data_IF_114589750838
#
_entry.id   IF_114589750838
#
_cell.length_a   1.000
_cell.length_b   1.000
_cell.length_c   1.000
_cell.angle_alpha   90.00
_cell.angle_beta   90.00
_cell.angle_gamma   90.00
#
_symmetry.space_group_name_H-M   'P 1'
#
loop_
_entity.id
_entity.type
_entity.pdbx_description
1 polymer ?
#
# COMPACT_ATOMS: atom_id res chain seq x y z
N UNK A 1 -0.66 10.71 19.37
CA UNK A 1 -1.33 9.84 18.86
C UNK A 1 -1.52 9.65 17.67
N UNK A 2 -1.77 8.81 17.04
CA UNK A 2 -2.32 8.77 15.53
C UNK A 2 -3.59 9.28 15.20
N UNK A 3 -3.70 10.57 14.13
CA UNK A 3 -4.95 10.84 14.01
C UNK A 3 -5.67 9.62 12.97
N UNK A 4 -6.93 9.50 13.24
CA UNK A 4 -7.74 8.80 12.29
C UNK A 4 -8.42 9.14 11.25
N UNK A 5 -8.09 8.83 10.13
CA UNK A 5 -8.46 9.07 9.16
C UNK A 5 -9.70 9.96 8.52
N UNK A 6 -10.98 9.33 9.19
CA UNK A 6 -12.24 10.72 9.43
C UNK A 6 -11.83 11.68 10.05
N UNK A 7 -10.81 11.92 10.51
CA UNK A 7 -10.53 13.23 11.30
C UNK A 7 -9.84 14.47 10.79
N UNK A 8 -9.39 13.94 9.32
CA UNK A 8 -8.65 14.41 8.48
C UNK A 8 -9.41 15.30 7.58
N UNK A 9 -9.57 16.38 6.86
CA UNK A 9 -10.29 16.97 5.73
C UNK A 9 -10.31 15.84 4.68
N UNK A 10 -11.38 16.07 3.83
CA UNK A 10 -11.58 15.08 2.62
C UNK A 10 -10.90 14.83 1.52
N UNK A 11 -10.31 16.09 1.82
CA UNK A 11 -9.26 16.48 0.62
C UNK A 11 -7.25 15.74 1.14
N UNK A 12 -7.53 15.39 2.00
CA UNK A 12 -6.21 15.09 2.50
C UNK A 12 -6.50 13.04 2.64
N UNK A 13 -7.77 12.68 2.78
CA UNK A 13 -8.20 11.35 2.94
C UNK A 13 -7.52 10.46 1.17
N UNK A 14 -6.98 9.67 1.45
CA UNK A 14 -6.38 8.86 0.05
C UNK A 14 -7.67 8.20 -0.73
N UNK A 15 -8.70 8.12 0.07
CA UNK A 15 -10.05 7.42 -1.14
C UNK A 15 -10.05 8.68 -1.86
N UNK A 16 -10.42 9.80 -1.47
CA UNK A 16 -11.57 11.00 -1.45
C UNK A 16 -10.48 11.58 -2.91
N UNK A 17 -8.66 11.82 -1.83
CA UNK A 17 -8.30 12.41 -2.98
C UNK A 17 -7.52 12.00 -3.84
N UNK A 18 -7.61 11.22 -4.28
CA UNK A 18 -7.68 10.06 -5.52
C UNK A 18 -8.98 10.18 -6.34
N UNK A 19 -9.90 10.20 -6.18
CA UNK A 19 -10.98 10.51 -6.54
C UNK A 19 -10.86 11.51 -7.28
N UNK A 20 -11.09 12.69 -6.32
CA UNK A 20 -10.97 14.58 -6.84
C UNK A 20 -9.72 14.49 -7.85
N UNK A 21 -8.79 13.78 -7.42
CA UNK A 21 -7.69 14.52 -7.52
C UNK A 21 -6.58 13.22 -8.91
N UNK A 22 -7.07 12.00 -8.74
CA UNK A 22 -6.40 11.21 -9.74
C UNK A 22 -5.36 10.10 -8.73
N UNK A 23 -5.17 9.12 -9.21
CA UNK A 23 -4.22 8.43 -8.41
C UNK A 23 -2.57 9.23 -8.13
N UNK A 24 -2.71 9.65 -9.90
CA UNK A 24 -0.89 10.33 -9.40
C UNK A 24 -0.52 10.87 -8.24
N UNK A 25 -1.48 11.60 -7.91
CA UNK A 25 -1.33 12.68 -7.15
C UNK A 25 -0.83 12.29 -5.85
N UNK A 26 -1.30 10.76 -5.32
CA UNK A 26 -1.04 10.12 -4.17
C UNK A 26 0.46 9.58 -4.15
N UNK A 27 0.44 9.83 -2.77
CA UNK A 27 1.98 8.61 -2.36
C UNK A 27 2.10 7.67 -2.25
N UNK A 28 3.08 6.53 -2.28
CA UNK A 28 3.22 5.06 -2.49
C UNK A 28 2.12 4.47 -1.00
N UNK A 29 2.53 5.24 0.31
CA UNK A 29 1.66 5.49 1.36
C UNK A 29 0.12 5.48 1.41
N UNK A 30 -0.18 6.38 0.50
CA UNK A 30 -1.33 6.53 0.50
C UNK A 30 -2.56 5.46 -0.78
N UNK A 31 -1.31 5.27 -1.51
CA UNK A 31 -2.25 4.24 -2.48
C UNK A 31 -2.44 2.77 -1.88
N UNK A 32 -1.79 2.49 -0.85
CA UNK A 32 -1.17 1.25 0.26
C UNK A 32 -2.48 1.42 1.04
N UNK A 33 -2.66 2.49 1.52
CA UNK A 33 -3.70 2.77 2.67
C UNK A 33 -4.79 2.39 2.03
N UNK A 34 -5.37 2.83 1.04
CA UNK A 34 -7.05 2.62 0.19
C UNK A 34 -6.64 1.39 0.26
N UNK A 35 -5.52 0.30 0.02
CA UNK A 35 -6.21 -0.83 -0.44
C UNK A 35 -6.02 -2.21 1.44
N UNK A 36 -5.35 -1.33 1.65
CA UNK A 36 -5.24 -1.92 3.09
C UNK A 36 -6.79 -1.47 3.72
N UNK A 37 -7.27 -0.46 3.39
CA UNK A 37 -8.61 0.09 3.86
C UNK A 37 -9.29 0.59 5.54
N UNK A 38 -8.70 0.09 6.03
CA UNK A 38 -8.73 1.00 7.82
C UNK A 38 -7.50 0.42 8.36
N UNK A 39 -7.12 1.22 9.61
CA UNK A 39 -5.93 1.25 10.44
C UNK A 39 -6.08 0.50 11.48
N UNK A 40 -5.70 0.43 12.77
CA UNK A 40 -6.05 -0.34 14.11
C UNK A 40 -6.31 1.56 14.88
N UNK A 41 -6.44 0.77 16.18
CA UNK A 41 -6.90 1.74 17.00
C UNK A 41 -5.12 2.21 17.43
N UNK A 42 -4.46 2.02 17.20
CA UNK A 42 -2.85 2.63 17.58
C UNK A 42 -2.58 3.01 16.32
N UNK A 43 -3.17 2.99 14.73
CA UNK A 43 -2.28 3.73 13.91
C UNK A 43 -3.58 3.67 13.14
N UNK A 44 -3.49 4.61 11.92
CA UNK A 44 -4.13 4.58 10.66
C UNK A 44 -3.94 3.68 9.60
N UNK A 45 -4.29 3.86 8.47
CA UNK A 45 -4.10 3.17 7.25
C UNK A 45 -3.25 3.56 6.89
N UNK A 46 -2.77 4.65 6.71
CA UNK A 46 -1.31 5.66 6.44
C UNK A 46 -0.19 5.11 7.04
N UNK A 47 -0.84 5.15 8.34
CA UNK A 47 0.82 4.84 9.37
C UNK A 47 1.21 3.33 8.51
N UNK A 48 0.14 2.04 8.91
CA UNK A 48 0.78 1.06 8.45
C UNK A 48 0.69 0.68 7.60
N UNK A 49 0.71 1.48 5.85
CA UNK A 49 1.38 1.35 5.07
C UNK A 49 2.64 2.01 5.02
N UNK A 50 3.07 2.62 5.87
CA UNK A 50 4.48 3.74 6.04
C UNK A 50 5.13 2.44 6.86
N UNK A 51 5.03 1.41 7.66
CA UNK A 51 5.73 0.19 7.89
C UNK A 51 5.77 -0.81 6.68
N UNK A 52 4.73 -0.97 6.24
CA UNK A 52 5.00 -1.59 5.14
C UNK A 52 6.55 -1.44 4.23
N UNK A 53 6.32 0.06 3.90
CA UNK A 53 7.05 0.53 2.87
C UNK A 53 8.79 0.31 3.60
N UNK A 54 8.84 0.56 4.87
CA UNK A 54 9.79 0.43 5.54
C UNK A 54 10.78 -1.14 5.69
N UNK A 55 10.23 -1.63 5.44
CA UNK A 55 10.02 -3.59 4.64
C UNK A 55 11.21 -3.80 4.10
N UNK A 56 11.18 -2.39 2.89
CA UNK A 56 12.19 -2.23 1.84
C UNK A 56 13.72 -1.78 2.47
N UNK A 57 14.65 -2.47 2.39
CA UNK A 57 15.65 -3.15 2.80
C UNK A 57 16.70 -3.21 1.26
N UNK A 58 16.53 -3.05 -0.13
CA UNK A 58 17.10 -2.74 -1.05
C UNK A 58 17.49 -0.78 -1.34
N UNK A 59 18.83 -0.28 -1.73
CA UNK A 59 18.86 0.88 -1.80
C UNK A 59 18.05 1.84 -2.41
N UNK A 60 17.71 1.01 -3.89
CA UNK A 60 16.71 1.41 -4.59
C UNK A 60 15.24 1.78 -3.67
N UNK A 61 15.00 3.45 -4.24
CA UNK A 61 13.67 3.40 -3.94
C UNK A 61 12.14 3.07 -4.61
N UNK A 62 11.99 2.25 -4.78
CA UNK A 62 10.91 1.56 -5.63
C UNK A 62 10.17 0.83 -4.65
N UNK A 63 8.75 -0.03 -5.22
CA UNK A 63 8.32 -0.87 -4.73
C UNK A 63 8.01 -2.24 -5.47
N UNK A 64 9.50 -2.48 -5.83
CA UNK A 64 9.50 -4.57 -6.40
C UNK A 64 9.82 -5.21 -4.91
N UNK A 65 9.93 -4.58 -4.30
CA UNK A 65 10.31 -5.22 -3.08
C UNK A 65 9.03 -5.70 -2.47
N UNK A 66 7.97 -5.25 -3.03
CA UNK A 66 6.35 -5.87 -2.66
C UNK A 66 6.23 -6.87 -2.86
N UNK A 67 7.14 -7.78 -4.51
CA UNK A 67 6.21 -8.88 -5.01
C UNK A 67 7.03 -9.92 -4.28
N UNK A 68 7.97 -9.63 -3.26
CA UNK A 68 8.83 -10.44 -3.37
C UNK A 68 8.34 -11.12 -1.19
N UNK A 69 7.54 -10.25 -0.91
CA UNK A 69 7.18 -10.44 0.57
C UNK A 69 6.36 -11.60 0.22
N UNK A 70 6.32 -12.28 1.49
CA UNK A 70 4.99 -13.33 1.71
C UNK A 70 4.12 -13.08 2.34
N UNK A 71 3.15 -13.60 2.50
CA UNK A 71 2.02 -13.46 3.49
C UNK A 71 2.23 -13.73 4.98
N UNK A 72 3.39 -14.13 5.35
CA UNK A 72 3.92 -14.45 6.37
C UNK A 72 4.83 -13.00 6.88
N UNK A 73 5.31 -12.49 5.87
CA UNK A 73 6.36 -11.57 5.81
C UNK A 73 5.22 -10.07 6.35
N UNK A 74 4.71 -9.97 5.59
CA UNK A 74 3.27 -8.64 5.57
C UNK A 74 2.48 -8.84 7.38
N UNK A 75 2.25 -10.20 7.60
CA UNK A 75 1.49 -10.27 8.77
C UNK A 75 2.64 -9.99 9.85
N UNK A 76 3.96 -9.93 9.80
CA UNK A 76 4.86 -9.45 10.72
C UNK A 76 4.58 -7.92 11.75
N UNK A 77 4.07 -7.05 11.00
CA UNK A 77 3.55 -5.78 10.70
C UNK A 77 2.44 -5.51 11.75
N UNK A 78 2.39 -5.20 13.10
CA UNK A 78 1.20 -4.87 13.83
C UNK A 78 0.30 -4.32 13.40
N UNK A 79 -0.64 -5.20 13.48
CA UNK A 79 -1.95 -4.39 11.85
C UNK A 79 -2.12 -4.67 10.88
N UNK A 80 -1.49 -5.94 10.10
CA UNK A 80 -1.87 -6.59 9.79
C UNK A 80 -1.82 -8.03 9.33
N UNK A 81 -3.09 -8.23 9.83
CA UNK A 81 -3.39 -9.59 9.94
C UNK A 81 -3.63 -10.35 8.26
N UNK A 82 -4.26 -11.53 8.45
CA UNK A 82 -4.33 -12.46 7.25
C UNK A 82 -4.82 -12.21 5.92
N UNK A 83 -6.27 -11.09 6.16
CA UNK A 83 -6.85 -10.59 5.05
C UNK A 83 -6.04 -9.92 4.29
N UNK A 84 -5.64 -9.00 5.62
CA UNK A 84 -4.42 -7.27 4.25
C UNK A 84 -3.05 -7.97 4.10
N UNK A 85 -2.98 -8.66 4.34
CA UNK A 85 -1.88 -9.51 4.09
C UNK A 85 -2.00 -10.43 2.57
N UNK A 86 -3.22 -11.19 2.45
CA UNK A 86 -3.52 -11.61 1.33
C UNK A 86 -4.05 -10.52 0.24
N UNK A 87 -4.79 -9.65 0.78
CA UNK A 87 -5.12 -8.29 -0.38
C UNK A 87 -3.67 -7.82 -0.67
N UNK A 88 -2.46 -7.62 0.21
CA UNK A 88 -0.87 -7.35 -0.40
C UNK A 88 -0.90 -8.19 -1.77
N UNK A 89 -0.48 -9.24 -0.79
CA UNK A 89 0.08 -10.15 -2.67
C UNK A 89 -1.14 -10.47 -3.77
N UNK A 90 -2.10 -10.46 -3.52
CA UNK A 90 -2.60 -10.31 -4.62
C UNK A 90 -3.16 -9.26 -5.81
N UNK A 91 -2.37 -8.01 -4.92
CA UNK A 91 -2.09 -6.52 -5.71
C UNK A 91 -0.80 -6.60 -6.15
N UNK A 92 0.41 -7.11 -5.55
CA UNK A 92 1.11 -7.50 -5.91
C UNK A 92 1.56 -8.71 -7.29
N UNK A 93 0.86 -9.27 -7.17
CA UNK A 93 0.76 -10.42 -8.34
C UNK A 93 0.25 -9.97 -9.38
N UNK A 94 -1.17 -8.64 -9.57
CA UNK A 94 -1.60 -8.33 -10.40
C UNK A 94 -0.35 -7.36 -11.20
N UNK A 95 -0.22 -6.59 -10.40
CA UNK A 95 1.21 -5.55 -10.94
C UNK A 95 2.19 -6.59 -11.40
N UNK A 96 2.69 -7.52 -11.38
CA UNK A 96 3.93 -8.59 -11.61
C UNK A 96 3.30 -9.00 -13.37
N UNK A 97 1.73 -8.88 -13.14
CA UNK A 97 1.09 -9.96 -14.42
C UNK A 97 0.88 -8.55 -15.71
N UNK A 98 0.70 -7.39 -15.07
CA UNK A 98 0.88 -6.22 -15.76
C UNK A 98 1.77 -5.32 -16.29
N UNK A 99 2.92 -5.93 -15.38
CA UNK A 99 4.60 -5.55 -16.27
C UNK A 99 4.75 -6.86 -17.19
N UNK A 100 4.34 -7.85 -17.16
CA UNK A 100 5.13 -8.95 -18.13
C UNK A 100 4.14 -8.32 -19.93
N UNK A 101 3.07 -7.83 -19.51
CA UNK A 101 2.74 -7.53 -20.84
C UNK A 101 2.90 -6.49 -21.55
N UNK A 102 3.38 -5.44 -20.27
CA UNK A 102 3.85 -4.27 -21.07
C UNK A 102 5.39 -4.23 -21.69
N UNK A 103 6.09 -5.22 -20.85
CA UNK A 103 7.28 -5.76 -21.36
C UNK A 103 7.09 -6.40 -22.35
N UNK A 104 6.45 -7.25 -22.96
CA UNK A 104 5.95 -7.84 -24.20
C UNK A 104 5.34 -7.01 -25.19
N UNK A 105 4.45 -6.06 -24.58
CA UNK A 105 4.26 -4.69 -26.31
C UNK A 105 5.67 -4.51 -26.32
N UNK A 106 6.37 -3.80 -25.79
CA UNK A 106 7.83 -3.18 -26.25
C UNK A 106 8.53 -3.69 -26.91
N UNK A 107 8.70 -5.07 -27.37
CA UNK A 107 9.47 -5.74 -28.22
C UNK A 107 9.18 -5.71 -29.59
#
# INVERSE_FOLDING_TARGET
>A
MPIKMKELPETERPYEKLEQYGAKTLTNAELLAIIIKTGTKEETAVGLAQQILKLNTAKENNLKFLMDLTVEEFMKIKGIGKVKAIQLKAVSELATRINVVENYKEK
#
